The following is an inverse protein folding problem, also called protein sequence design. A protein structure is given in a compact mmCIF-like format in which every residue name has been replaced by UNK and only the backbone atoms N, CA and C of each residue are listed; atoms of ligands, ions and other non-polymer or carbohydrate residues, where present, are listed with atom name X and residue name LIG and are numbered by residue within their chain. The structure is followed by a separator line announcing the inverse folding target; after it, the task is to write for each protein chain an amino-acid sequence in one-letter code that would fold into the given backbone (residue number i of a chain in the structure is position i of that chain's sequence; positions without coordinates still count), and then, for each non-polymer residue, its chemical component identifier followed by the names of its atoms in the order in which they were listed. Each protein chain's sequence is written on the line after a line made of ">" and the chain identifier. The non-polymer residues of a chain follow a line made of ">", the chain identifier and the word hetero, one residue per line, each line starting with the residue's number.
data_IF_013982231771
#
_entry.id   IF_013982231771
#
_cell.length_a   1.000
_cell.length_b   1.000
_cell.length_c   1.000
_cell.angle_alpha   90.00
_cell.angle_beta   90.00
_cell.angle_gamma   90.00
#
_symmetry.space_group_name_H-M   'P 1'
#
loop_
_entity.id
_entity.type
_entity.pdbx_description
1 polymer ?
#
# COMPACT_ATOMS: atom_id res chain seq x y z
N UNK A 1 -17.40 6.74 -13.67
CA UNK A 1 -16.21 6.58 -14.44
C UNK A 1 -15.88 4.62 -14.59
N UNK A 2 -16.19 4.46 -15.99
CA UNK A 2 -15.87 3.00 -16.57
C UNK A 2 -14.48 1.97 -16.76
N UNK A 3 -14.16 1.46 -15.61
CA UNK A 3 -12.95 0.93 -15.40
C UNK A 3 -13.39 -0.51 -16.10
N UNK A 4 -14.39 -0.63 -16.70
CA UNK A 4 -14.55 -2.23 -17.66
C UNK A 4 -13.54 -2.93 -18.65
N UNK A 5 -12.69 -1.78 -18.63
CA UNK A 5 -11.40 -1.68 -19.38
C UNK A 5 -10.33 -3.15 -18.92
N UNK A 6 -10.51 -2.73 -17.18
CA UNK A 6 -9.65 -3.41 -16.13
C UNK A 6 -10.01 -4.82 -16.60
N UNK A 7 -8.47 -5.69 -16.49
CA UNK A 7 -9.34 -7.29 -16.64
C UNK A 7 -8.15 -7.67 -14.99
N UNK A 8 -9.18 -7.59 -14.20
CA UNK A 8 -8.25 -8.43 -12.66
C UNK A 8 -7.92 -9.29 -12.79
N UNK A 9 -8.20 -11.06 -13.67
CA UNK A 9 -7.35 -12.18 -13.48
C UNK A 9 -6.25 -12.06 -14.52
N UNK A 10 -6.16 -10.70 -15.37
CA UNK A 10 -4.66 -10.49 -16.10
C UNK A 10 -3.78 -10.01 -14.98
N UNK A 11 -4.29 -8.98 -14.34
CA UNK A 11 -3.50 -7.82 -13.31
C UNK A 11 -2.70 -8.95 -12.04
N UNK A 12 -4.24 -9.60 -11.36
CA UNK A 12 -3.69 -11.04 -10.61
C UNK A 12 -2.57 -12.03 -10.70
N UNK A 13 -2.64 -11.97 -12.14
CA UNK A 13 -1.51 -13.16 -12.43
C UNK A 13 -0.16 -12.48 -12.70
N UNK A 14 0.34 -11.24 -13.45
CA UNK A 14 0.92 -10.43 -13.23
C UNK A 14 1.60 -10.03 -12.13
N UNK A 15 1.03 -9.88 -11.21
CA UNK A 15 1.35 -9.77 -9.74
C UNK A 15 1.75 -10.85 -8.95
N UNK A 16 1.36 -11.85 -9.26
CA UNK A 16 1.57 -13.20 -8.65
C UNK A 16 2.89 -13.82 -9.20
N UNK A 17 3.10 -13.66 -11.05
CA UNK A 17 4.37 -13.65 -11.04
C UNK A 17 5.75 -13.22 -11.00
N UNK A 18 4.78 -11.78 -10.86
CA UNK A 18 6.14 -11.12 -10.02
C UNK A 18 7.00 -11.47 -8.31
N UNK A 19 5.45 -11.61 -8.05
CA UNK A 19 6.08 -12.74 -6.39
C UNK A 19 6.68 -13.84 -6.84
N UNK A 20 6.56 -14.50 -7.78
CA UNK A 20 7.39 -15.78 -7.86
C UNK A 20 8.61 -15.30 -8.13
N UNK A 21 9.00 -14.48 -9.20
CA UNK A 21 10.03 -13.69 -9.53
C UNK A 21 10.89 -13.22 -8.37
N UNK A 22 10.07 -12.61 -7.70
CA UNK A 22 11.54 -12.37 -6.53
C UNK A 22 11.32 -13.32 -5.32
N UNK A 23 10.54 -14.50 -5.28
CA UNK A 23 10.46 -15.63 -4.48
C UNK A 23 11.92 -16.78 -4.81
N UNK A 24 12.06 -16.66 -6.20
CA UNK A 24 13.35 -17.50 -7.04
C UNK A 24 14.56 -16.89 -6.42
N UNK A 25 14.38 -15.82 -6.20
CA UNK A 25 16.16 -15.30 -6.03
C UNK A 25 15.45 -14.84 -4.28
N UNK A 26 15.01 -14.86 -3.46
CA UNK A 26 14.61 -14.54 -2.42
C UNK A 26 15.52 -16.08 -1.58
N UNK A 27 15.31 -17.59 -2.20
CA UNK A 27 15.30 -18.73 -1.88
C UNK A 27 16.93 -19.22 -2.65
N UNK A 28 17.37 -17.93 -2.73
CA UNK A 28 19.07 -18.44 -3.09
C UNK A 28 20.15 -17.91 -2.16
N UNK A 29 20.78 -18.66 -1.77
CA UNK A 29 22.11 -18.68 -0.91
C UNK A 29 22.67 -17.67 -0.89
N UNK A 30 22.60 -16.99 -1.84
CA UNK A 30 23.20 -15.25 -2.45
C UNK A 30 22.48 -14.58 -3.51
N UNK A 31 22.35 -13.04 -3.31
CA UNK A 31 21.90 -12.01 -4.21
C UNK A 31 22.47 -11.09 -4.22
N UNK A 32 22.61 -10.36 -5.01
CA UNK A 32 22.99 -8.94 -5.42
C UNK A 32 22.48 -7.90 -4.37
N UNK A 33 23.11 -7.08 -4.33
CA UNK A 33 22.19 -5.79 -3.13
C UNK A 33 23.33 -4.95 -3.44
N UNK A 34 22.77 -3.61 -3.87
CA UNK A 34 23.03 -2.24 -4.41
C UNK A 34 22.67 -1.02 -3.46
N UNK A 35 23.10 -0.10 -3.25
CA UNK A 35 22.58 0.92 -2.71
C UNK A 35 22.35 2.04 -3.33
N UNK A 36 21.21 2.17 -3.52
CA UNK A 36 20.91 3.99 -4.01
C UNK A 36 21.36 4.85 -3.84
N UNK A 37 21.23 6.35 -4.19
CA UNK A 37 21.83 7.68 -3.89
C UNK A 37 21.29 7.96 -2.76
N UNK A 38 19.99 7.51 -2.39
CA UNK A 38 19.23 7.98 -1.06
C UNK A 38 19.81 6.97 0.36
N UNK A 39 20.70 5.83 0.07
CA UNK A 39 21.29 5.50 0.72
C UNK A 39 19.92 3.46 0.83
N UNK A 40 18.76 3.72 -0.21
CA UNK A 40 17.83 2.21 0.15
C UNK A 40 18.79 1.61 -0.28
N UNK A 41 18.48 0.60 0.29
CA UNK A 41 18.90 -0.92 -0.99
C UNK A 41 18.55 -0.98 -1.88
N UNK A 42 18.94 -1.90 -3.03
CA UNK A 42 18.05 -2.25 -4.09
C UNK A 42 18.83 -3.88 -4.08
N UNK A 43 17.82 -4.77 -4.69
CA UNK A 43 18.51 -5.87 -5.15
C UNK A 43 17.84 -6.24 -6.63
N UNK A 44 18.67 -7.56 -6.99
CA UNK A 44 18.19 -8.02 -8.33
C UNK A 44 16.62 -8.50 -8.22
N UNK A 45 16.04 -8.69 -7.47
CA UNK A 45 14.33 -9.12 -7.55
C UNK A 45 13.26 -8.00 -7.57
N UNK A 46 13.83 -6.49 -6.55
CA UNK A 46 13.34 -5.44 -7.27
C UNK A 46 13.07 -4.88 -8.76
N UNK A 47 14.60 -5.23 -9.34
CA UNK A 47 14.73 -4.88 -10.90
C UNK A 47 13.85 -6.07 -11.39
N UNK A 48 14.22 -7.25 -11.55
CA UNK A 48 13.53 -8.23 -12.28
C UNK A 48 11.93 -7.89 -12.31
N UNK A 49 11.00 -8.38 -10.92
CA UNK A 49 10.19 -7.63 -10.36
C UNK A 49 9.68 -6.44 -11.56
N UNK A 50 10.43 -5.53 -11.39
CA UNK A 50 10.20 -4.11 -11.50
C UNK A 50 9.81 -4.07 -13.61
N UNK A 51 11.23 -4.63 -13.97
CA UNK A 51 11.19 -4.86 -15.57
C UNK A 51 9.79 -6.08 -16.19
N UNK A 52 9.79 -6.95 -15.50
CA UNK A 52 8.36 -7.85 -15.38
C UNK A 52 6.99 -6.87 -15.55
N UNK A 53 7.01 -6.51 -14.35
CA UNK A 53 5.13 -5.85 -14.28
C UNK A 53 5.04 -4.33 -15.36
N UNK A 54 6.17 -3.85 -15.24
CA UNK A 54 6.08 -2.47 -16.12
C UNK A 54 6.08 -3.21 -17.77
N UNK A 55 6.50 -4.33 -18.25
CA UNK A 55 6.40 -4.69 -19.69
C UNK A 55 5.37 -5.24 -20.06
N UNK A 56 4.85 -6.10 -18.87
CA UNK A 56 3.05 -6.80 -18.80
C UNK A 56 2.13 -5.69 -18.85
N UNK A 57 2.02 -4.46 -17.91
CA UNK A 57 1.26 -3.33 -17.67
C UNK A 57 1.78 -2.53 -19.33
N UNK A 58 2.64 -2.42 -19.90
CA UNK A 58 2.73 -1.28 -21.28
C UNK A 58 2.06 -2.13 -22.13
N UNK A 59 2.52 -3.56 -22.30
CA UNK A 59 1.71 -4.58 -23.41
C UNK A 59 0.16 -4.86 -23.51
N UNK A 60 -0.10 -4.25 -22.35
CA UNK A 60 -2.12 -4.79 -22.07
C UNK A 60 -2.81 -3.41 -22.11
N UNK A 61 -1.75 -2.34 -21.32
CA UNK A 61 -2.54 -1.03 -20.88
C UNK A 61 -1.48 0.28 -21.42
N UNK A 62 -1.23 0.09 -23.16
CA UNK A 62 -0.21 1.12 -23.56
C UNK A 62 -0.45 2.49 -23.27
N UNK A 63 -1.91 2.73 -23.08
CA UNK A 63 -1.62 4.54 -22.95
C UNK A 63 -2.01 4.79 -21.46
N UNK A 64 -1.73 3.99 -20.51
CA UNK A 64 -1.65 4.41 -19.49
C UNK A 64 -0.10 4.55 -18.94
N UNK A 65 0.52 5.30 -18.47
CA UNK A 65 2.03 5.67 -18.06
C UNK A 65 1.92 5.03 -16.66
N UNK A 66 3.36 4.55 -16.73
CA UNK A 66 3.68 4.36 -14.95
C UNK A 66 4.87 5.13 -14.12
N UNK A 67 4.18 5.38 -12.97
CA UNK A 67 5.23 5.33 -12.08
C UNK A 67 5.86 4.59 -11.17
N UNK A 68 6.89 4.19 -11.32
CA UNK A 68 7.49 2.92 -10.20
C UNK A 68 8.33 3.90 -9.84
N UNK A 69 8.85 2.96 -8.31
CA UNK A 69 10.15 3.48 -7.38
C UNK A 69 11.21 3.10 -7.97
N UNK A 70 11.42 2.08 -9.04
CA UNK A 70 12.58 1.87 -9.38
C UNK A 70 12.85 1.87 -11.04
N UNK A 71 11.89 3.06 -11.52
CA UNK A 71 12.04 3.70 -13.03
C UNK A 71 12.12 5.11 -12.22
N UNK A 72 13.23 6.15 -13.49
CA UNK A 72 13.46 7.67 -13.51
C UNK A 72 11.90 7.84 -14.00
N UNK A 73 11.11 8.17 -12.89
CA UNK A 73 9.87 9.19 -13.35
C UNK A 73 10.04 10.40 -14.19
N UNK A 74 8.84 10.46 -14.89
CA UNK A 74 8.54 12.13 -16.05
C UNK A 74 9.01 13.02 -14.93
N UNK A 75 8.86 14.16 -15.03
CA UNK A 75 8.82 15.62 -14.62
C UNK A 75 7.33 15.64 -14.35
N UNK A 76 7.21 16.33 -12.68
CA UNK A 76 5.86 16.43 -12.79
C UNK A 76 4.59 17.57 -13.90
N UNK A 77 5.50 18.44 -14.25
CA UNK A 77 4.39 19.03 -15.60
C UNK A 77 4.39 18.25 -16.87
N UNK A 78 4.86 17.29 -16.91
CA UNK A 78 4.02 16.06 -17.84
C UNK A 78 3.41 14.95 -16.81
N UNK A 79 3.18 14.65 -15.72
CA UNK A 79 2.96 13.84 -15.44
C UNK A 79 1.57 14.17 -14.29
N UNK A 80 1.54 15.67 -13.90
CA UNK A 80 0.31 16.20 -13.72
C UNK A 80 -0.79 15.93 -14.99
N UNK A 81 -0.37 16.21 -16.36
CA UNK A 81 -1.58 15.69 -17.24
C UNK A 81 -2.16 14.11 -17.20
N UNK A 82 -1.54 13.14 -16.36
CA UNK A 82 -1.92 12.26 -16.42
C UNK A 82 -3.41 11.79 -15.82
N UNK A 83 -4.06 11.46 -16.85
CA UNK A 83 -5.95 11.20 -16.39
C UNK A 83 -6.00 9.68 -15.61
N UNK A 84 -5.21 8.72 -15.86
CA UNK A 84 -4.82 7.49 -15.37
C UNK A 84 -3.17 7.21 -15.28
N UNK A 85 -2.60 7.03 -13.97
CA UNK A 85 -1.61 6.17 -13.99
C UNK A 85 -1.17 5.21 -13.00
N UNK A 86 -0.68 3.84 -13.43
CA UNK A 86 0.03 3.11 -11.98
C UNK A 86 0.71 3.34 -11.81
N UNK A 87 0.80 3.37 -10.79
CA UNK A 87 2.12 3.72 -9.39
C UNK A 87 2.25 1.67 -8.99
N UNK A 88 3.37 1.91 -8.45
CA UNK A 88 4.00 0.69 -8.71
C UNK A 88 5.02 1.16 -7.77
N UNK A 89 5.47 -0.20 -6.69
CA UNK A 89 6.27 -0.75 -5.83
C UNK A 89 6.65 -2.29 -6.23
N UNK A 90 7.60 -2.41 -6.42
CA UNK A 90 7.75 -4.15 -7.11
C UNK A 90 8.16 -5.23 -6.29
N UNK A 91 9.14 -4.61 -4.97
CA UNK A 91 9.40 -5.07 -3.45
C UNK A 91 9.26 -4.07 -2.45
N UNK A 92 8.48 -3.98 -1.88
CA UNK A 92 7.98 -3.04 -0.70
C UNK A 92 8.12 -3.67 0.36
N UNK A 93 9.76 -3.19 0.99
CA UNK A 93 10.08 -3.81 2.25
C UNK A 93 11.38 -4.46 1.89
N UNK A 94 12.44 -4.23 1.10
CA UNK A 94 13.71 -4.57 0.87
C UNK A 94 14.49 -5.16 1.85
N UNK A 95 14.77 -4.54 2.92
CA UNK A 95 15.19 -4.58 4.02
C UNK A 95 14.86 -5.85 4.94
N UNK A 96 13.36 -6.37 4.63
CA UNK A 96 12.79 -7.26 5.47
C UNK A 96 13.45 -8.48 4.67
N UNK A 97 13.35 -8.13 3.00
CA UNK A 97 13.73 -9.04 1.95
C UNK A 97 15.32 -9.66 2.33
N UNK A 98 15.83 -8.40 2.50
CA UNK A 98 17.15 -8.76 2.70
C UNK A 98 17.19 -9.53 4.12
N UNK A 99 16.68 -9.35 5.34
CA UNK A 99 16.96 -9.83 6.75
C UNK A 99 16.13 -11.14 6.75
N UNK A 100 15.41 -11.42 5.40
CA UNK A 100 15.01 -12.76 5.68
C UNK A 100 13.89 -13.27 6.55
N UNK A 101 13.24 -12.23 6.79
CA UNK A 101 12.21 -12.27 7.09
C UNK A 101 10.48 -12.27 7.15
N UNK A 102 10.65 -12.59 5.34
CA UNK A 102 8.75 -12.32 4.58
C UNK A 102 8.28 -11.33 5.01
N UNK A 103 8.70 -10.69 5.32
CA UNK A 103 7.73 -9.53 5.43
C UNK A 103 7.64 -8.24 4.52
N UNK A 104 7.64 -8.65 2.97
CA UNK A 104 7.73 -8.36 2.14
C UNK A 104 6.29 -8.32 1.14
N UNK A 105 6.36 -7.13 0.64
CA UNK A 105 4.85 -7.13 -0.77
C UNK A 105 5.34 -6.72 -2.05
N UNK A 106 4.21 -6.86 -2.70
CA UNK A 106 4.43 -6.26 -4.35
C UNK A 106 3.33 -5.58 -4.30
N UNK A 107 3.41 -4.16 -5.51
CA UNK A 107 1.98 -3.34 -5.03
C UNK A 107 1.67 -2.81 -6.76
N UNK A 108 1.03 -3.08 -7.02
CA UNK A 108 0.24 -2.49 -8.16
C UNK A 108 -1.00 -1.80 -7.92
N UNK A 109 -0.98 -0.47 -8.00
CA UNK A 109 -2.19 0.63 -7.68
C UNK A 109 -2.15 1.47 -9.21
N UNK A 110 -3.26 1.61 -9.55
CA UNK A 110 -4.06 2.61 -10.69
C UNK A 110 -5.25 3.84 -9.70
N UNK A 111 -4.74 4.40 -10.38
CA UNK A 111 -4.91 6.35 -9.90
C UNK A 111 -5.89 6.47 -11.32
N UNK A 112 -6.67 7.18 -10.47
CA UNK A 112 -7.80 8.31 -12.14
C UNK A 112 -7.26 9.67 -11.13
N UNK A 113 -7.35 10.68 -11.53
CA UNK A 113 -6.69 12.19 -11.77
C UNK A 113 -6.83 11.95 -9.97
N UNK A 114 -5.74 11.04 -9.62
CA UNK A 114 -5.20 11.88 -8.15
C UNK A 114 -5.63 10.72 -7.56
N UNK A 115 -7.01 9.85 -7.72
CA UNK A 115 -7.75 9.31 -6.58
C UNK A 115 -7.78 7.48 -7.09
N UNK A 116 -7.07 6.83 -6.32
CA UNK A 116 -6.84 5.56 -6.33
C UNK A 116 -8.02 4.35 -6.88
N UNK A 117 -7.97 3.95 -7.74
CA UNK A 117 -8.87 2.90 -8.60
C UNK A 117 -9.01 2.13 -8.49
N UNK A 118 -7.93 1.27 -8.43
CA UNK A 118 -7.90 -0.13 -8.55
C UNK A 118 -6.64 -0.10 -7.56
N UNK A 119 -6.11 -1.40 -6.67
CA UNK A 119 -5.06 -1.73 -5.87
C UNK A 119 -4.63 -3.40 -6.32
N UNK A 120 -3.52 -3.95 -6.59
CA UNK A 120 -3.49 -5.31 -6.08
C UNK A 120 -2.10 -5.62 -5.36
N UNK A 121 -2.39 -5.85 -3.88
CA UNK A 121 -0.97 -6.43 -3.20
C UNK A 121 -1.08 -7.72 -2.69
N UNK A 122 0.06 -8.05 -3.22
CA UNK A 122 0.96 -10.01 -3.41
C UNK A 122 1.66 -9.62 -2.00
N UNK A 123 1.65 -11.12 -1.09
CA UNK A 123 2.45 -11.14 -0.32
C UNK A 123 3.62 -12.63 -0.28
N UNK A 124 4.51 -12.20 -0.97
CA UNK A 124 4.99 -13.51 -1.63
C UNK A 124 5.11 -14.69 -0.84
N UNK A 125 5.72 -14.33 0.65
CA UNK A 125 6.07 -15.72 1.98
C UNK A 125 4.41 -16.43 1.80
N UNK A 126 3.50 -15.71 2.03
CA UNK A 126 2.30 -16.11 2.30
C UNK A 126 1.51 -16.59 0.91
N UNK A 127 1.68 -16.55 -0.12
CA UNK A 127 0.95 -16.66 -1.56
C UNK A 127 -0.25 -15.78 -1.45
N UNK A 128 -0.98 -14.87 -0.49
CA UNK A 128 -2.13 -13.98 -0.90
C UNK A 128 -1.73 -13.33 -1.39
N UNK A 129 -2.83 -12.84 -2.51
CA UNK A 129 -3.14 -11.47 -3.18
C UNK A 129 -4.26 -11.00 -2.51
N UNK A 130 -4.01 -9.71 -2.97
CA UNK A 130 -5.21 -9.00 -2.19
C UNK A 130 -5.90 -7.90 -3.75
N UNK A 131 -7.07 -7.79 -3.85
CA UNK A 131 -7.19 -6.77 -4.72
C UNK A 131 -8.61 -6.42 -4.88
N UNK A 132 -8.79 -4.79 -5.27
CA UNK A 132 -10.11 -4.02 -5.31
C UNK A 132 -9.90 -3.24 -7.01
N UNK A 133 -10.82 -3.14 -7.07
CA UNK A 133 -11.57 -2.43 -8.46
C UNK A 133 -12.36 -1.65 -7.89
N UNK A 134 -12.51 -0.04 -8.03
CA UNK A 134 -13.62 0.88 -7.71
C UNK A 134 -14.87 0.03 -7.61
N UNK A 135 -16.02 -0.21 -7.35
CA UNK A 135 -17.36 -0.39 -7.13
C UNK A 135 -17.52 -2.15 -7.49
N UNK A 136 -16.23 -2.41 -7.27
CA UNK A 136 -16.64 -4.08 -7.52
C UNK A 136 -16.40 -5.23 -6.43
N UNK A 137 -16.03 -4.42 -4.86
CA UNK A 137 -15.83 -4.64 -3.45
C UNK A 137 -13.96 -5.30 -3.78
N UNK A 138 -13.55 -5.69 -2.52
CA UNK A 138 -12.32 -5.98 -1.89
C UNK A 138 -12.17 -7.46 -1.82
N UNK A 139 -11.32 -8.44 -2.71
CA UNK A 139 -11.35 -9.96 -2.14
C UNK A 139 -9.42 -10.27 -1.92
N UNK A 140 -9.72 -11.35 -2.06
CA UNK A 140 -8.41 -11.93 -1.55
C UNK A 140 -8.41 -13.72 -2.04
N UNK A 141 -7.06 -14.10 -2.74
CA UNK A 141 -6.69 -15.48 -3.23
C UNK A 141 -5.53 -15.78 -2.20
N UNK A 142 -5.14 -17.20 -2.05
CA UNK A 142 -3.86 -17.65 -1.98
C UNK A 142 -3.47 -18.10 -3.32
N UNK A 143 -2.08 -18.36 -3.92
CA UNK A 143 -1.61 -18.62 -4.95
C UNK A 143 -1.64 -20.26 -5.26
N UNK A 144 -2.37 -20.70 -6.50
CA UNK A 144 -2.75 -21.79 -7.26
C UNK A 144 -4.69 -21.92 -6.04
N UNK A 145 -5.01 -21.38 -5.44
CA UNK A 145 -6.75 -21.43 -5.17
C UNK A 145 -7.43 -21.37 -6.67
N UNK A 146 -8.31 -21.39 -6.65
CA UNK A 146 -9.38 -21.08 -7.90
C UNK A 146 -10.37 -20.32 -6.88
N UNK A 147 -10.81 -20.47 -6.25
CA UNK A 147 -11.46 -19.55 -5.53
C UNK A 147 -11.34 -18.59 -5.12
N UNK A 148 -11.89 -17.06 -5.49
CA UNK A 148 -11.25 -15.69 -4.33
C UNK A 148 -12.21 -15.63 -3.26
N UNK A 149 -11.99 -14.89 -2.23
CA UNK A 149 -12.99 -14.57 -1.44
C UNK A 149 -13.29 -12.92 -1.06
N UNK A 150 -14.56 -12.86 -1.28
CA UNK A 150 -14.59 -11.57 -0.62
C UNK A 150 -14.48 -10.85 0.65
N UNK A 151 -13.47 -9.82 0.36
CA UNK A 151 -13.89 -9.38 2.26
C UNK A 151 -14.61 -8.63 2.57
N UNK A 152 -15.47 -8.41 3.50
CA UNK A 152 -16.95 -7.76 3.89
C UNK A 152 -16.05 -6.66 4.65
N UNK A 153 -16.75 -5.54 4.46
CA UNK A 153 -16.70 -4.20 4.68
C UNK A 153 -16.94 -4.85 6.93
N UNK A 154 -16.58 -4.09 7.36
CA UNK A 154 -16.80 -4.27 8.84
C UNK A 154 -17.76 -3.41 9.37
N UNK A 155 -18.56 -4.25 9.46
CA UNK A 155 -19.99 -3.64 9.81
C UNK A 155 -20.21 -2.98 10.75
N UNK A 156 -21.36 -2.42 11.17
CA UNK A 156 -21.29 -1.89 12.38
C UNK A 156 -21.45 -2.22 13.85
N UNK A 157 -21.66 -3.71 13.43
CA UNK A 157 -21.38 -4.44 14.83
C UNK A 157 -20.23 -5.23 14.56
N UNK A 158 -18.98 -4.70 13.96
CA UNK A 158 -18.10 -4.92 13.98
C UNK A 158 -17.32 -5.33 15.16
N UNK A 159 -16.52 -6.63 15.07
CA UNK A 159 -15.86 -7.08 16.12
C UNK A 159 -15.09 -6.19 17.13
N UNK A 160 -16.18 -5.88 18.25
CA UNK A 160 -15.59 -5.22 19.45
C UNK A 160 -14.60 -6.08 20.02
N UNK A 161 -13.30 -5.50 19.43
CA UNK A 161 -12.08 -6.19 20.12
C UNK A 161 -12.05 -5.30 21.67
N UNK A 162 -11.61 -6.49 22.60
CA UNK A 162 -11.42 -5.99 23.94
C UNK A 162 -10.49 -4.56 24.13
N UNK A 163 -9.26 -5.22 22.91
CA UNK A 163 -8.19 -4.21 22.78
C UNK A 163 -8.24 -3.92 21.87
N UNK A 164 -7.61 -2.48 21.20
CA UNK A 164 -7.53 -1.95 19.68
C UNK A 164 -6.51 -2.23 19.51
N UNK A 165 -5.77 -3.24 18.43
CA UNK A 165 -4.83 -3.46 17.29
C UNK A 165 -3.92 -2.35 16.67
N UNK A 166 -2.85 -1.25 17.32
CA UNK A 166 -2.34 -0.65 16.84
C UNK A 166 -0.87 -1.26 15.91
N UNK A 167 -0.96 -0.91 14.43
CA UNK A 167 0.21 -1.31 13.79
C UNK A 167 1.26 -0.28 13.93
N UNK A 168 2.25 -0.44 14.42
CA UNK A 168 3.61 0.11 13.92
C UNK A 168 4.82 -0.40 13.37
N UNK A 169 5.13 0.50 12.42
CA UNK A 169 6.81 0.35 11.81
C UNK A 169 7.78 0.20 13.17
N UNK A 170 8.41 -0.85 12.49
CA UNK A 170 9.76 -1.52 13.63
C UNK A 170 10.75 -0.69 13.07
N UNK A 171 10.60 -0.21 12.33
CA UNK A 171 12.14 0.90 11.92
C UNK A 171 12.01 2.45 12.11
N UNK A 172 10.65 2.85 12.26
CA UNK A 172 9.90 4.11 11.76
C UNK A 172 9.01 5.23 13.37
N UNK A 173 9.21 4.24 14.24
CA UNK A 173 8.51 4.62 15.34
C UNK A 173 8.88 6.02 16.11
N UNK A 174 8.60 7.01 15.91
CA UNK A 174 8.99 8.21 16.42
C UNK A 174 7.71 9.08 17.12
N UNK A 175 8.44 10.06 18.10
CA UNK A 175 8.08 10.71 19.41
C UNK A 175 6.41 10.91 18.63
N UNK A 176 6.08 11.76 17.66
CA UNK A 176 5.20 11.74 16.96
C UNK A 176 3.54 10.41 17.10
N UNK A 177 4.63 9.68 16.13
CA UNK A 177 3.66 8.05 16.76
C UNK A 177 2.89 7.96 17.87
N UNK A 178 4.13 7.82 18.82
CA UNK A 178 3.93 7.44 20.39
C UNK A 178 3.27 8.43 21.13
N UNK A 179 3.34 9.59 20.43
CA UNK A 179 1.98 10.46 21.74
C UNK A 179 0.55 10.31 20.52
N UNK A 180 0.49 9.91 19.73
CA UNK A 180 -0.47 9.46 19.00
C UNK A 180 -0.91 8.28 19.40
N UNK A 181 -0.53 7.34 19.65
CA UNK A 181 -1.28 6.00 20.07
C UNK A 181 -1.50 6.45 21.58
N UNK A 182 -1.15 7.08 22.31
CA UNK A 182 -0.97 7.30 24.26
C UNK A 182 -2.36 8.35 24.17
N UNK A 183 -2.85 8.99 22.63
CA UNK A 183 -4.00 9.65 22.91
C UNK A 183 -4.95 8.91 22.25
N UNK A 184 -5.23 7.57 21.90
CA UNK A 184 -5.52 6.75 21.37
C UNK A 184 -7.17 6.21 22.54
N UNK A 185 -6.87 6.06 23.77
CA UNK A 185 -7.39 5.44 24.90
C UNK A 185 -7.67 4.48 25.04
N UNK A 186 -8.34 3.50 26.01
CA UNK A 186 -8.39 2.19 26.17
C UNK A 186 -7.14 1.54 26.40
N UNK A 187 -7.35 -0.22 26.48
CA UNK A 187 -6.48 -1.03 25.86
C UNK A 187 -6.51 -0.62 24.77
N UNK A 188 -4.78 -0.51 24.16
CA UNK A 188 -4.60 -0.99 23.04
C UNK A 188 -3.43 -2.05 22.79
N UNK A 189 -3.28 -2.88 21.81
CA UNK A 189 -2.38 -4.11 21.97
C UNK A 189 -1.11 -3.11 20.00
N UNK A 190 0.06 -3.41 20.55
CA UNK A 190 0.81 -2.73 19.40
C UNK A 190 1.15 -4.09 18.88
N UNK A 191 1.05 -3.98 17.56
CA UNK A 191 1.93 -5.32 16.26
C UNK A 191 2.78 -4.63 15.43
N UNK A 192 3.83 -4.99 15.40
CA UNK A 192 4.68 -4.46 14.33
C UNK A 192 4.94 -5.50 13.32
N UNK A 193 4.87 -5.20 11.88
CA UNK A 193 4.59 -6.10 10.71
C UNK A 193 5.37 -5.16 9.78
N UNK A 194 6.60 -5.98 8.60
CA UNK A 194 6.99 -5.18 7.91
C UNK A 194 5.83 -4.23 6.58
N UNK A 195 6.46 -3.93 5.78
CA UNK A 195 6.08 -3.66 4.48
C UNK A 195 4.22 -3.27 4.48
N UNK A 196 3.25 -3.32 3.30
CA UNK A 196 2.27 -2.75 2.88
C UNK A 196 0.85 -3.70 3.63
N UNK A 197 2.22 -5.12 4.40
CA UNK A 197 1.64 -6.00 4.70
C UNK A 197 0.75 -5.07 5.83
N UNK A 198 0.95 -4.51 6.64
CA UNK A 198 -0.08 -3.58 7.70
C UNK A 198 -1.40 -2.95 7.16
N UNK A 199 -1.62 -2.69 6.08
CA UNK A 199 -3.07 -2.31 5.20
C UNK A 199 -3.44 -3.59 5.14
N UNK A 200 -2.88 -4.67 4.64
CA UNK A 200 -3.32 -5.43 4.52
C UNK A 200 -3.65 -6.03 6.03
N UNK A 201 -3.66 -6.40 6.54
CA UNK A 201 -3.73 -6.51 7.80
C UNK A 201 -5.30 -5.64 8.61
N UNK A 202 -5.16 -4.39 8.47
CA UNK A 202 -6.63 -3.46 8.36
C UNK A 202 -8.03 -3.96 7.45
N UNK A 203 -7.14 -4.74 6.63
CA UNK A 203 -8.65 -4.68 5.36
C UNK A 203 -8.90 -6.75 5.83
N UNK A 204 -8.23 -7.17 6.32
CA UNK A 204 -8.34 -8.59 7.15
C UNK A 204 -9.10 -8.20 8.35
N UNK A 205 -9.25 -7.31 8.85
CA UNK A 205 -9.67 -7.15 10.29
C UNK A 205 -8.70 -7.67 11.38
N UNK A 206 -7.52 -7.80 10.91
CA UNK A 206 -6.78 -8.24 11.96
C UNK A 206 -5.95 -6.85 12.82
N UNK A 207 -6.01 -5.87 12.15
CA UNK A 207 -5.89 -4.77 13.01
C UNK A 207 -6.79 -3.88 12.78
N UNK A 208 -6.73 -2.99 13.60
CA UNK A 208 -7.64 -1.82 13.34
C UNK A 208 -7.23 -0.36 12.93
N UNK A 209 -6.30 -0.17 13.10
CA UNK A 209 -5.50 1.49 12.94
C UNK A 209 -3.95 0.86 12.55
N UNK A 210 -3.10 2.26 11.46
CA UNK A 210 -1.80 2.12 11.42
C UNK A 210 -1.64 3.82 11.60
N UNK A 211 -1.21 4.35 12.17
CA UNK A 211 -0.61 5.43 12.00
C UNK A 211 1.06 5.63 11.62
N UNK A 212 0.75 6.18 10.68
CA UNK A 212 2.34 6.35 9.59
C UNK A 212 2.37 8.11 9.52
N UNK A 213 3.01 8.31 10.63
CA UNK A 213 3.33 9.90 11.04
C UNK A 213 5.30 10.19 10.40
N UNK A 214 5.30 8.77 9.91
CA UNK A 214 6.94 9.30 9.07
C UNK A 214 7.05 8.90 7.50
N UNK A 215 7.41 9.33 6.80
CA UNK A 215 7.97 9.45 5.58
C UNK A 215 7.57 8.01 4.59
N UNK A 216 6.83 8.57 3.54
CA UNK A 216 6.96 7.19 2.41
C UNK A 216 6.46 7.69 1.21
N UNK A 217 6.32 6.86 0.08
CA UNK A 217 6.59 7.37 -0.74
C UNK A 217 5.46 6.77 -1.39
N UNK A 218 4.19 7.59 -2.37
CA UNK A 218 3.04 7.18 -3.11
C UNK A 218 2.65 5.67 -3.72
N UNK A 219 3.53 4.89 -3.46
CA UNK A 219 3.58 3.50 -4.40
C UNK A 219 3.65 2.62 -3.49
N UNK A 220 3.56 3.26 -2.03
CA UNK A 220 3.90 1.89 -0.78
C UNK A 220 2.57 2.01 -0.50
N UNK A 221 1.49 2.91 -0.79
CA UNK A 221 0.06 3.05 0.03
C UNK A 221 -1.21 3.17 -1.30
N UNK A 222 -0.60 3.28 -2.57
CA UNK A 222 -1.49 3.62 -3.54
C UNK A 222 -2.37 2.17 -3.81
N UNK A 223 -1.97 1.36 -3.91
CA UNK A 223 -2.29 -0.01 -4.22
C UNK A 223 -3.32 -0.60 -2.51
N UNK A 224 -2.98 -0.08 -1.98
CA UNK A 224 -3.67 -0.61 -0.54
C UNK A 224 -4.57 0.36 -0.23
N UNK A 225 -4.28 1.44 -0.01
CA UNK A 225 -5.71 2.48 0.25
C UNK A 225 -6.49 2.08 -0.89
N UNK A 226 -6.91 2.06 -2.04
CA UNK A 226 -7.62 1.45 -3.02
C UNK A 226 -8.29 0.55 -2.43
N UNK A 227 -7.85 -1.02 -1.87
CA UNK A 227 -8.12 -1.86 -1.12
C UNK A 227 -9.37 -1.38 -0.09
N UNK A 228 -8.40 -0.66 0.73
CA UNK A 228 -9.05 0.18 2.11
C UNK A 228 -10.52 0.92 1.36
N UNK A 229 -9.97 1.66 0.79
CA UNK A 229 -11.46 2.83 0.27
C UNK A 229 -12.47 1.63 -0.27
N UNK A 230 -12.56 0.74 -0.63
CA UNK A 230 -13.88 -0.26 -0.88
C UNK A 230 -14.00 -0.89 0.31
N UNK A 231 -13.86 -0.88 0.85
CA UNK A 231 -13.90 -1.65 2.48
C UNK A 231 -14.58 -0.29 3.15
N UNK A 232 -14.82 1.16 2.90
CA UNK A 232 -15.47 1.71 3.63
C UNK A 232 -14.23 3.23 4.08
N UNK A 233 -13.09 2.63 4.24
CA UNK A 233 -11.80 3.16 5.08
C UNK A 233 -10.52 4.03 4.15
N UNK A 234 -9.80 3.88 4.19
CA UNK A 234 -8.62 4.61 3.76
C UNK A 234 -7.16 4.76 3.94
N UNK A 235 -6.72 5.24 3.62
CA UNK A 235 -5.22 6.57 4.24
C UNK A 235 -5.61 7.83 4.34
N UNK A 236 -5.79 8.83 5.37
CA UNK A 236 -6.36 9.99 6.18
C UNK A 236 -4.93 11.06 6.16
N UNK A 237 -5.33 11.73 5.96
CA UNK A 237 -3.99 12.89 6.26
C UNK A 237 -3.98 13.26 7.30
N UNK A 238 -2.95 12.88 8.03
CA UNK A 238 -3.10 13.43 9.86
C UNK A 238 -2.46 14.78 10.02
N UNK A 239 -3.31 15.70 10.02
CA UNK A 239 -3.19 16.78 10.82
C UNK A 239 -2.87 16.90 11.95
N UNK A 240 -1.26 17.91 12.93
CA UNK A 240 -1.61 17.54 14.17
C UNK A 240 -2.62 18.66 14.63
N UNK A 241 -3.22 18.64 15.40
CA UNK A 241 -3.54 20.07 16.05
C UNK A 241 -2.49 20.61 16.59
N UNK A 242 -2.97 22.20 15.87
CA UNK A 242 -2.11 23.30 16.34
C UNK A 242 -3.22 23.82 17.50
N UNK A 243 -2.68 23.44 19.13
CA UNK A 243 -3.64 23.96 19.72
C UNK A 243 -3.23 25.52 19.82
N UNK A 244 -4.38 26.38 19.13
CA UNK A 244 -4.12 27.73 19.09
C UNK A 244 -5.62 27.82 20.12
N UNK A 245 -5.23 28.34 20.97
CA UNK A 245 -5.67 28.59 22.65
C UNK A 245 -6.79 29.62 22.02
N UNK A 246 -8.22 29.10 22.00
CA UNK A 246 -9.30 29.87 21.53
C UNK A 246 -10.51 29.07 20.96
N UNK A 247 -10.83 28.66 21.50
CA UNK A 247 -12.73 27.91 20.89
C UNK A 247 -12.82 28.39 19.40
N UNK A 248 -12.77 27.05 18.50
CA UNK A 248 -13.04 26.86 17.49
C UNK A 248 -13.80 25.12 16.92
N UNK A 249 -14.37 24.59 17.02
CA UNK A 249 -14.78 23.36 16.60
C UNK A 249 -15.04 23.45 14.90
N UNK A 250 -13.61 23.58 14.24
CA UNK A 250 -13.63 23.00 12.81
C UNK A 250 -14.05 21.52 12.62
N UNK A 251 -15.06 21.54 12.05
CA UNK A 251 -15.53 20.13 11.28
C UNK A 251 -14.81 20.05 10.38
N UNK A 252 -13.41 19.63 10.41
CA UNK A 252 -12.46 19.24 9.23
C UNK A 252 -13.29 17.81 8.43
N UNK A 253 -13.37 17.73 7.67
CA UNK A 253 -13.86 16.89 6.59
C UNK A 253 -12.26 15.61 6.81
N UNK A 254 -12.79 14.57 6.74
CA UNK A 254 -11.73 13.53 6.71
C UNK A 254 -10.79 13.36 4.76
N UNK A 255 -9.72 13.99 5.15
CA UNK A 255 -9.44 14.50 3.88
C UNK A 255 -8.45 12.68 3.57
N UNK A 256 -8.68 12.19 2.16
CA UNK A 256 -7.76 10.84 2.04
C UNK A 256 -5.86 11.57 1.05
N UNK A 257 -5.43 10.74 1.45
CA UNK A 257 -4.10 10.78 0.21
C UNK A 257 -4.52 10.96 -1.35
N UNK A 258 -4.18 11.23 -2.04
CA UNK A 258 -4.20 12.25 -3.07
C UNK A 258 -2.89 11.92 -3.42
N UNK A 259 -2.63 11.17 -4.88
CA UNK A 259 -1.65 10.62 -5.50
C UNK A 259 -0.97 11.21 -6.46
N UNK A 260 0.19 11.04 -7.40
CA UNK A 260 0.49 11.91 -8.95
C UNK A 260 1.10 13.18 -8.05
N UNK A 261 1.28 13.51 -6.68
CA UNK A 261 1.46 15.18 -6.51
C UNK A 261 2.71 15.75 -6.99
N UNK A 262 3.20 16.59 -6.48
CA UNK A 262 4.41 17.10 -7.84
C UNK A 262 5.57 16.29 -6.68
N UNK A 263 5.43 16.51 -5.58
CA UNK A 263 6.58 15.59 -4.70
C UNK A 263 5.67 14.45 -3.98
N UNK A 264 6.70 13.13 -4.40
CA UNK A 264 6.15 11.83 -4.58
C UNK A 264 5.87 11.24 -3.26
N UNK A 265 6.22 12.38 -2.18
CA UNK A 265 6.10 11.79 -0.80
C UNK A 265 4.67 12.14 0.13
N UNK A 266 4.42 10.85 0.43
CA UNK A 266 3.39 10.90 1.41
C UNK A 266 2.94 11.77 2.51
N UNK A 267 2.00 12.77 2.92
CA UNK A 267 2.18 13.03 4.68
C UNK A 267 2.08 12.48 5.33
N UNK A 268 2.14 13.02 6.49
CA UNK A 268 1.68 11.85 7.62
C UNK A 268 0.54 11.29 7.76
N UNK A 269 -0.15 9.98 7.42
CA UNK A 269 -1.67 9.62 7.68
C UNK A 269 -1.94 8.38 8.69
N UNK A 270 -3.19 8.37 8.51
CA UNK A 270 -3.79 7.45 9.63
C UNK A 270 -4.18 6.16 8.68
N UNK A 271 -4.24 4.99 8.98
CA UNK A 271 -4.91 4.21 7.34
C UNK A 271 -5.86 3.20 8.65
N UNK A 272 -6.77 3.29 8.24
CA UNK A 272 -8.24 2.72 9.21
C UNK A 272 -9.16 2.21 7.94
N UNK A 273 -10.21 1.18 8.50
CA UNK A 273 -11.54 0.76 8.10
C UNK A 273 -12.27 0.76 9.29
N UNK A 274 -13.20 1.52 9.16
CA UNK A 274 -14.33 1.99 10.15
C UNK A 274 -15.75 1.08 9.72
#
# INVERSE_FOLDING_TARGET
>A
MNLRFLNSRKLINIIEMAAQLILQIYHRDNFMVEIKEDKSPLTEADKKANEYICNQLTSIYPDIPIISEENKNEDYEKRSKYEFAWLIDPLDGTKEFISRNGEFTVNIGLIHLGVPVAGFVNIPCTGITYWAIKGCGAWKKKYNEEDSIMIEPRGEDGIRRKKKIVLASRSHMNEETVEYISKLGGDVELKNVGSSIKLMWIADNKADIYPRLAPTMEWDTCASDAILRELGGGCHIYFKEIVIGGGGGGSGGVEYLIYNKECLLNPSFIASVD
#
